data_IF_775433740036
#
_entry.id   IF_775433740036
#
_cell.length_a   1.000
_cell.length_b   1.000
_cell.length_c   1.000
_cell.angle_alpha   90.00
_cell.angle_beta   90.00
_cell.angle_gamma   90.00
#
_symmetry.space_group_name_H-M   'P 1'
#
loop_
_entity.id
_entity.type
_entity.pdbx_description
1 polymer ?
#
# COMPACT_ATOMS: atom_id res chain seq x y z
N UNK A 1 99.42 -21.92 -36.17
CA UNK A 1 99.26 -20.87 -34.79
C UNK A 1 98.68 -22.03 -33.27
N UNK A 2 100.14 -21.87 -32.82
CA UNK A 2 99.76 -21.13 -30.88
C UNK A 2 98.79 -21.95 -30.06
N UNK A 3 99.45 -23.15 -29.22
CA UNK A 3 99.71 -22.93 -28.31
C UNK A 3 99.34 -23.28 -26.99
N UNK A 4 99.00 -24.49 -26.39
CA UNK A 4 98.75 -24.91 -25.03
C UNK A 4 98.69 -24.18 -23.97
N UNK A 5 98.77 -24.99 -22.66
CA UNK A 5 98.18 -26.36 -22.51
C UNK A 5 97.64 -26.76 -21.21
N UNK A 6 97.92 -28.07 -20.97
CA UNK A 6 98.13 -28.42 -19.10
C UNK A 6 97.34 -29.02 -18.55
N UNK A 7 97.39 -30.57 -18.33
CA UNK A 7 97.66 -31.20 -16.96
C UNK A 7 96.59 -30.84 -15.81
N UNK A 8 95.84 -31.91 -15.54
CA UNK A 8 96.30 -32.72 -14.35
C UNK A 8 96.04 -34.01 -13.99
N UNK A 9 96.36 -35.26 -14.00
CA UNK A 9 95.79 -36.71 -13.59
C UNK A 9 95.83 -36.31 -11.79
N UNK A 10 94.41 -37.83 -11.48
CA UNK A 10 94.22 -38.18 -10.17
C UNK A 10 94.07 -39.12 -10.01
N UNK A 11 94.66 -40.02 -10.19
CA UNK A 11 94.75 -41.84 -9.52
C UNK A 11 94.35 -41.36 -8.08
N UNK A 12 93.44 -42.16 -7.75
CA UNK A 12 93.21 -42.92 -6.34
C UNK A 12 92.73 -44.72 -6.26
N UNK A 13 93.52 -45.59 -6.42
CA UNK A 13 94.05 -46.85 -6.23
C UNK A 13 92.60 -47.36 -4.64
N UNK A 14 92.36 -48.22 -4.68
CA UNK A 14 92.23 -49.58 -3.93
C UNK A 14 90.92 -49.13 -2.80
N UNK A 15 90.29 -50.36 -3.32
CA UNK A 15 90.69 -51.83 -2.47
C UNK A 15 89.25 -51.59 -1.66
N UNK A 16 88.30 -52.66 -1.82
CA UNK A 16 87.72 -53.71 -0.99
C UNK A 16 86.47 -54.12 -1.08
N UNK A 17 86.51 -55.48 -2.13
CA UNK A 17 86.65 -56.38 -1.53
C UNK A 17 85.88 -56.62 -0.55
N UNK A 18 84.41 -57.21 -0.19
CA UNK A 18 84.19 -58.87 -0.56
C UNK A 18 83.00 -58.99 -0.69
N UNK A 19 81.96 -60.28 -1.42
CA UNK A 19 81.08 -61.01 -1.43
C UNK A 19 80.30 -60.66 0.06
N UNK A 20 78.56 -60.41 -0.15
CA UNK A 20 77.97 -61.55 0.59
C UNK A 20 76.73 -61.45 -0.85
N UNK A 21 76.39 -61.79 -1.81
CA UNK A 21 75.56 -63.01 -1.57
C UNK A 21 74.18 -63.11 -1.22
N UNK A 22 73.09 -63.20 -1.75
CA UNK A 22 71.52 -63.76 -1.65
C UNK A 22 71.25 -62.57 -0.92
N UNK A 23 69.52 -62.65 -0.92
CA UNK A 23 68.86 -62.95 -1.84
C UNK A 23 67.50 -62.30 -2.53
N UNK A 24 67.20 -62.84 -3.68
CA UNK A 24 65.98 -62.57 -3.44
C UNK A 24 64.72 -61.66 -3.35
N UNK A 25 63.86 -61.71 -4.00
CA UNK A 25 62.29 -61.07 -3.95
C UNK A 25 62.23 -59.47 -4.02
N UNK A 26 62.31 -58.69 -4.90
CA UNK A 26 61.51 -57.68 -5.23
C UNK A 26 61.31 -57.26 -6.46
N UNK A 27 59.83 -58.47 -6.78
CA UNK A 27 59.00 -58.35 -7.87
C UNK A 27 57.37 -58.26 -6.78
N UNK A 28 57.44 -57.59 -6.25
CA UNK A 28 56.20 -57.14 -5.66
C UNK A 28 55.68 -55.62 -5.59
N UNK A 29 55.76 -54.84 -6.97
CA UNK A 29 55.46 -53.97 -7.52
C UNK A 29 54.31 -53.51 -7.22
N UNK A 30 53.84 -52.73 -6.32
CA UNK A 30 52.77 -51.94 -5.81
C UNK A 30 51.63 -51.84 -6.55
N UNK A 31 50.58 -52.87 -5.80
CA UNK A 31 49.26 -52.76 -5.93
C UNK A 31 49.08 -51.47 -4.58
N UNK A 32 48.69 -50.34 -5.22
CA UNK A 32 48.45 -49.00 -4.53
C UNK A 32 46.80 -49.73 -3.63
N UNK A 33 47.59 -48.93 -2.32
CA UNK A 33 46.23 -48.86 -1.02
C UNK A 33 45.63 -47.94 -1.75
N UNK A 34 44.26 -48.18 -2.31
CA UNK A 34 42.53 -47.68 -2.23
C UNK A 34 42.45 -47.80 -1.00
N UNK A 35 42.70 -46.89 0.07
CA UNK A 35 42.36 -46.12 1.24
C UNK A 35 40.75 -46.12 1.16
N UNK A 36 40.21 -46.44 2.00
CA UNK A 36 38.53 -46.24 1.98
C UNK A 36 38.12 -45.01 1.79
N UNK A 37 37.39 -44.78 0.58
CA UNK A 37 36.40 -43.30 0.49
C UNK A 37 35.83 -42.89 1.48
N UNK A 38 36.42 -42.26 2.32
CA UNK A 38 35.09 -42.00 3.57
C UNK A 38 34.89 -40.92 2.38
N UNK A 39 33.43 -41.09 2.29
CA UNK A 39 32.14 -40.43 1.66
C UNK A 39 31.91 -39.66 2.42
N UNK A 40 32.65 -38.60 2.39
CA UNK A 40 31.79 -37.19 3.46
C UNK A 40 30.93 -36.65 2.96
N UNK A 41 30.11 -37.42 3.84
CA UNK A 41 28.44 -36.86 3.99
C UNK A 41 28.71 -35.29 4.57
N UNK A 42 29.13 -34.11 4.03
CA UNK A 42 29.17 -32.80 4.24
C UNK A 42 28.06 -32.24 4.11
N UNK A 43 27.03 -33.20 4.60
CA UNK A 43 25.75 -32.00 4.33
C UNK A 43 25.57 -31.32 5.49
N UNK A 44 26.35 -30.24 5.56
CA UNK A 44 26.17 -28.92 6.44
C UNK A 44 24.75 -28.23 6.24
N UNK A 45 23.33 -28.86 6.92
CA UNK A 45 22.32 -28.50 6.79
C UNK A 45 22.53 -27.17 7.47
N UNK A 46 22.26 -26.52 7.05
CA UNK A 46 22.10 -25.02 7.61
C UNK A 46 20.55 -24.85 7.58
N UNK A 47 19.31 -24.93 8.85
CA UNK A 47 18.32 -24.55 8.92
C UNK A 47 18.24 -23.10 9.59
N UNK A 48 17.32 -22.01 8.79
CA UNK A 48 17.03 -20.49 9.07
C UNK A 48 15.84 -20.75 9.48
N UNK A 49 15.41 -20.13 9.95
CA UNK A 49 13.76 -19.27 10.04
C UNK A 49 13.83 -17.70 9.47
N UNK A 50 12.84 -17.68 9.19
CA UNK A 50 12.28 -16.45 8.14
C UNK A 50 11.06 -16.37 9.32
N UNK A 51 10.95 -15.07 10.23
CA UNK A 51 9.49 -14.42 10.35
C UNK A 51 9.02 -13.46 9.71
N UNK A 52 7.71 -13.28 10.06
CA UNK A 52 7.12 -12.04 9.00
C UNK A 52 5.66 -12.10 9.58
N UNK A 53 4.78 -10.72 9.45
CA UNK A 53 3.44 -10.83 9.94
C UNK A 53 3.04 -10.59 8.41
N UNK A 54 2.32 -10.67 8.90
CA UNK A 54 0.60 -10.48 7.68
C UNK A 54 -0.55 -9.64 8.22
N UNK A 55 -0.57 -8.40 7.84
CA UNK A 55 -1.76 -7.12 8.66
C UNK A 55 -2.54 -6.70 7.18
N UNK A 56 -4.04 -7.11 7.76
CA UNK A 56 -4.94 -6.70 6.59
C UNK A 56 -5.36 -5.11 6.53
N UNK A 57 -4.93 -4.18 5.41
CA UNK A 57 -5.18 -2.74 5.02
C UNK A 57 -6.84 -2.36 5.88
N UNK A 58 -6.19 -1.15 6.52
CA UNK A 58 -7.48 -0.61 7.48
C UNK A 58 -6.52 0.97 7.57
N UNK A 59 -7.69 2.14 7.89
CA UNK A 59 -7.34 2.86 7.99
C UNK A 59 -8.44 3.42 10.15
N UNK A 60 -8.36 4.38 10.73
CA UNK A 60 -9.25 4.94 11.23
C UNK A 60 -9.67 6.29 10.29
N UNK A 61 -10.96 6.09 10.55
CA UNK A 61 -11.64 6.85 9.51
C UNK A 61 -12.46 8.52 10.82
N UNK A 62 -11.89 9.65 10.46
CA UNK A 62 -13.55 10.37 10.79
C UNK A 62 -13.67 11.58 9.76
N UNK A 63 -14.76 12.12 10.66
CA UNK A 63 -15.30 13.37 9.69
C UNK A 63 -15.30 14.48 10.32
N UNK A 64 -14.90 15.63 10.06
CA UNK A 64 -14.47 17.02 9.77
C UNK A 64 -15.34 18.12 9.12
N UNK A 65 -15.29 19.39 9.60
CA UNK A 65 -14.94 19.83 10.96
C UNK A 65 -15.42 18.71 12.58
N UNK A 66 -17.03 18.28 12.29
CA UNK A 66 -17.42 17.49 12.99
C UNK A 66 -18.13 16.19 12.33
N UNK A 67 -19.03 15.73 12.89
CA UNK A 67 -20.16 14.94 12.80
C UNK A 67 -21.49 15.35 12.75
N UNK A 68 -21.62 16.46 12.88
CA UNK A 68 -22.90 17.42 12.92
C UNK A 68 -22.65 18.98 12.21
N UNK A 69 -22.55 18.89 10.90
CA UNK A 69 -21.82 19.85 9.78
C UNK A 69 -23.06 20.84 9.46
N UNK A 70 -22.71 22.52 10.21
CA UNK A 70 -23.41 23.40 10.16
C UNK A 70 -23.64 24.03 8.65
N UNK A 71 -24.62 23.87 7.58
CA UNK A 71 -24.86 24.29 6.49
C UNK A 71 -25.19 26.50 6.32
N UNK A 72 -25.21 26.56 7.27
CA UNK A 72 -25.73 27.79 7.97
C UNK A 72 -27.23 28.33 7.81
N UNK A 73 -27.41 29.34 8.01
CA UNK A 73 -28.83 30.44 7.07
C UNK A 73 -28.28 30.79 5.86
N UNK A 74 -29.53 30.40 5.33
CA UNK A 74 -29.90 30.65 3.46
C UNK A 74 -31.15 31.83 3.58
N UNK A 75 -31.49 33.19 2.78
CA UNK A 75 -32.46 33.73 2.99
C UNK A 75 -33.25 32.96 2.01
N UNK A 76 -34.58 32.57 2.19
CA UNK A 76 -35.46 31.82 1.26
C UNK A 76 -35.68 32.74 -0.08
N UNK A 77 -35.33 34.44 0.02
CA UNK A 77 -35.51 35.30 -1.64
C UNK A 77 -34.42 34.50 -2.30
N UNK A 78 -32.99 34.19 -1.79
CA UNK A 78 -32.17 33.29 -2.31
C UNK A 78 -32.18 32.07 -3.58
N UNK A 79 -33.17 31.83 -2.75
CA UNK A 79 -33.27 30.06 -2.86
C UNK A 79 -34.57 29.80 -3.76
N UNK A 80 -35.49 30.65 -3.20
CA UNK A 80 -36.85 30.90 -3.88
C UNK A 80 -37.11 31.15 -5.60
N UNK A 81 -37.77 30.54 -6.65
CA UNK A 81 -37.91 30.81 -7.98
C UNK A 81 -37.16 30.80 -8.91
N UNK A 82 -36.20 30.15 -8.50
CA UNK A 82 -35.17 29.43 -9.72
C UNK A 82 -34.67 28.26 -9.25
N UNK A 83 -34.84 26.88 -10.16
CA UNK A 83 -34.47 25.80 -10.14
C UNK A 83 -32.60 25.89 -10.16
N UNK A 84 -31.86 25.23 -9.29
CA UNK A 84 -30.76 25.10 -9.00
C UNK A 84 -30.11 25.99 -8.15
N UNK A 85 -30.98 27.14 -7.22
CA UNK A 85 -30.65 27.61 -6.61
C UNK A 85 -29.72 26.88 -5.44
N UNK A 86 -29.07 27.37 -4.67
CA UNK A 86 -27.74 26.85 -3.97
C UNK A 86 -27.42 27.68 -2.60
N UNK A 87 -27.20 27.28 -1.14
CA UNK A 87 -26.38 27.98 -0.63
C UNK A 87 -24.84 28.17 -0.84
N UNK A 88 -24.10 28.92 -0.34
CA UNK A 88 -22.95 28.55 0.32
C UNK A 88 -22.64 28.07 -0.06
N UNK A 89 -20.63 26.98 -0.18
CA UNK A 89 -20.26 25.99 -0.13
C UNK A 89 -19.55 25.88 1.31
N UNK A 90 -19.85 24.84 1.92
CA UNK A 90 -19.53 24.04 2.95
C UNK A 90 -18.32 23.22 3.07
N UNK A 91 -17.05 23.18 3.41
CA UNK A 91 -16.14 22.12 3.48
C UNK A 91 -16.43 21.43 4.71
N UNK A 92 -16.14 19.78 3.70
CA UNK A 92 -16.42 18.73 4.56
C UNK A 92 -15.31 17.75 3.89
N UNK A 93 -14.35 17.27 5.11
CA UNK A 93 -13.64 16.57 4.96
C UNK A 93 -13.78 14.69 5.90
N UNK A 94 -13.32 14.22 5.17
CA UNK A 94 -12.94 12.80 5.85
C UNK A 94 -12.00 12.67 5.46
N UNK A 95 -10.99 12.15 6.88
CA UNK A 95 -9.57 11.90 7.10
C UNK A 95 -9.24 10.50 7.71
N UNK A 96 -8.52 10.47 7.10
CA UNK A 96 -8.14 8.68 7.72
C UNK A 96 -6.67 8.35 7.84
N UNK A 97 -6.50 8.30 9.22
CA UNK A 97 -5.78 8.23 9.82
C UNK A 97 -5.02 6.87 10.45
N UNK A 98 -3.96 6.92 10.78
CA UNK A 98 -3.67 5.60 11.45
C UNK A 98 -3.42 4.09 10.40
N UNK A 99 -3.55 4.59 9.33
CA UNK A 99 -3.54 3.49 7.87
C UNK A 99 -2.52 2.63 8.29
N UNK A 100 -2.73 1.03 8.04
CA UNK A 100 -1.94 0.30 7.98
C UNK A 100 -1.09 0.25 6.79
N UNK A 101 -0.10 -0.75 6.80
CA UNK A 101 1.33 -0.21 5.94
C UNK A 101 0.78 -1.24 4.64
N UNK A 102 0.69 -0.02 3.46
CA UNK A 102 0.20 -1.23 1.81
C UNK A 102 -0.86 -0.57 1.74
N UNK A 103 -2.07 -0.21 2.38
CA UNK A 103 -3.22 0.44 2.38
C UNK A 103 -2.66 2.08 1.10
N UNK A 104 -2.88 1.88 0.06
CA UNK A 104 -2.79 2.58 -1.20
C UNK A 104 -3.80 3.67 -2.04
N UNK A 105 -4.97 2.66 -1.45
CA UNK A 105 -6.47 3.53 -2.06
C UNK A 105 -7.52 2.85 -0.98
N UNK A 106 -8.53 3.73 -1.12
CA UNK A 106 -9.93 3.21 -0.16
C UNK A 106 -11.07 3.59 -1.36
N UNK A 107 -11.99 2.67 -1.28
CA UNK A 107 -13.26 3.15 -2.10
C UNK A 107 -14.67 3.48 -1.16
N UNK A 108 -15.37 4.92 -1.70
CA UNK A 108 -15.94 5.20 -0.59
C UNK A 108 -17.45 5.09 -1.27
N UNK A 109 -18.18 4.72 -0.56
CA UNK A 109 -19.89 4.28 -0.84
C UNK A 109 -20.75 5.76 -0.25
N UNK A 110 -21.18 6.48 -0.95
CA UNK A 110 -22.41 6.92 -0.23
C UNK A 110 -23.30 6.75 -0.58
N UNK A 111 -24.52 6.89 0.91
CA UNK A 111 -25.62 5.96 0.91
C UNK A 111 -26.65 6.96 1.28
N UNK A 112 -28.12 7.05 1.38
CA UNK A 112 -29.05 7.98 1.96
C UNK A 112 -30.23 7.95 1.12
N UNK A 113 -31.03 8.88 1.25
CA UNK A 113 -32.42 8.88 0.98
C UNK A 113 -32.39 10.12 -0.39
N UNK A 114 -32.60 9.60 -1.68
CA UNK A 114 -32.63 10.32 -2.57
C UNK A 114 -34.00 11.54 -2.53
N UNK A 115 -34.10 12.55 -2.91
CA UNK A 115 -34.85 13.62 -3.03
C UNK A 115 -35.69 13.42 -3.61
N UNK A 116 -36.06 12.90 -4.56
CA UNK A 116 -37.00 12.38 -5.17
C UNK A 116 -36.22 10.95 -6.60
N UNK A 117 -37.06 10.19 -7.58
CA UNK A 117 -36.63 10.00 -8.67
C UNK A 117 -35.75 10.43 -9.73
N UNK A 118 -36.28 11.75 -9.87
CA UNK A 118 -35.37 12.70 -10.92
C UNK A 118 -34.01 13.25 -10.31
N UNK A 119 -33.89 14.01 -9.39
CA UNK A 119 -32.74 14.03 -8.36
C UNK A 119 -32.53 13.18 -7.29
N UNK A 120 -32.50 11.70 -7.58
CA UNK A 120 -31.35 10.64 -6.67
C UNK A 120 -30.61 11.12 -5.77
N UNK A 121 -29.61 11.50 -7.12
CA UNK A 121 -28.16 12.17 -6.27
C UNK A 121 -28.28 13.53 -5.52
N UNK A 122 -29.08 13.83 -4.89
CA UNK A 122 -29.47 15.00 -3.73
C UNK A 122 -29.82 14.64 -3.02
N UNK A 123 -29.72 14.63 -1.71
CA UNK A 123 -29.98 13.82 -0.40
C UNK A 123 -31.48 14.76 0.06
N UNK A 124 -31.94 14.19 0.26
CA UNK A 124 -33.64 14.30 0.99
C UNK A 124 -33.22 14.91 2.41
N UNK A 125 -33.79 15.93 2.47
CA UNK A 125 -34.14 16.78 4.01
C UNK A 125 -34.96 15.70 4.88
N UNK A 126 -34.79 14.92 6.06
CA UNK A 126 -35.00 14.42 6.74
C UNK A 126 -35.94 14.83 7.93
N UNK A 127 -36.02 16.67 7.95
CA UNK A 127 -36.54 17.28 8.57
C UNK A 127 -38.56 16.95 8.06
N UNK A 128 -38.83 16.15 8.62
CA UNK A 128 -40.42 16.27 7.92
C UNK A 128 -41.67 16.77 8.97
N UNK A 129 -41.34 17.36 10.18
CA UNK A 129 -42.56 17.76 10.79
C UNK A 129 -42.84 19.36 10.06
N UNK A 130 -43.64 19.85 10.95
CA UNK A 130 -44.17 21.30 10.78
C UNK A 130 -43.26 22.91 10.31
N UNK A 131 -41.63 21.92 10.82
CA UNK A 131 -40.86 23.34 11.30
C UNK A 131 -39.78 22.83 9.90
N UNK A 132 -39.80 21.99 9.43
CA UNK A 132 -38.97 21.49 8.42
C UNK A 132 -39.50 22.41 7.21
N UNK A 133 -37.94 22.73 6.35
CA UNK A 133 -38.18 22.98 5.11
C UNK A 133 -38.22 22.37 3.50
N UNK A 134 -38.87 22.28 2.79
CA UNK A 134 -39.34 21.98 1.89
C UNK A 134 -38.70 22.16 0.38
N UNK A 135 -38.66 21.79 -0.88
CA UNK A 135 -38.45 21.81 -1.97
C UNK A 135 -36.88 22.21 -1.78
N UNK A 136 -36.00 21.45 -0.50
CA UNK A 136 -34.76 21.95 -0.57
C UNK A 136 -33.97 20.17 -0.15
N UNK A 137 -33.18 20.20 -0.90
CA UNK A 137 -32.31 19.09 -0.67
C UNK A 137 -30.39 18.90 -0.01
N UNK A 138 -29.50 18.05 -0.07
CA UNK A 138 -28.30 17.99 0.21
C UNK A 138 -28.03 18.08 -0.98
N UNK A 139 -26.63 19.09 -1.55
CA UNK A 139 -25.49 18.25 -2.38
C UNK A 139 -24.55 18.00 -2.01
N UNK A 140 -24.06 17.29 -1.98
CA UNK A 140 -22.41 16.95 -1.47
C UNK A 140 -21.59 16.29 -3.04
N UNK A 141 -20.30 16.85 -3.32
CA UNK A 141 -19.44 16.63 -4.26
C UNK A 141 -18.18 16.73 -3.65
N UNK A 142 -17.11 15.87 -4.38
CA UNK A 142 -15.73 16.09 -4.37
C UNK A 142 -15.21 17.27 -4.76
N UNK A 143 -14.50 18.11 -3.79
CA UNK A 143 -13.93 19.52 -4.25
C UNK A 143 -12.84 19.12 -5.18
N UNK A 144 -11.85 18.05 -5.54
CA UNK A 144 -10.99 17.92 -6.56
C UNK A 144 -11.72 17.79 -7.85
N UNK A 145 -12.51 17.12 -8.59
CA UNK A 145 -12.61 17.09 -9.43
C UNK A 145 -14.47 17.01 -9.50
N UNK A 146 -15.28 17.55 -8.54
CA UNK A 146 -17.14 18.21 -9.00
C UNK A 146 -17.64 17.28 -9.12
N UNK A 147 -17.15 15.46 -8.86
CA UNK A 147 -17.94 14.45 -9.39
C UNK A 147 -19.22 14.36 -8.09
N UNK A 148 -20.29 14.17 -8.61
CA UNK A 148 -21.54 13.99 -7.37
C UNK A 148 -20.97 13.09 -6.26
N UNK A 149 -21.57 13.15 -5.48
CA UNK A 149 -21.06 12.16 -4.38
C UNK A 149 -22.71 11.76 -3.48
N UNK A 150 -23.69 11.37 -4.26
CA UNK A 150 -24.88 11.46 -3.69
C UNK A 150 -25.13 10.10 -3.26
N UNK A 151 -26.07 9.75 -2.97
CA UNK A 151 -26.47 8.38 -2.43
C UNK A 151 -26.88 7.38 -3.49
N UNK A 152 -26.02 6.49 -2.94
CA UNK A 152 -25.46 5.30 -4.69
C UNK A 152 -24.13 5.35 -5.12
N UNK A 153 -23.65 6.71 -4.77
CA UNK A 153 -22.15 7.11 -5.42
C UNK A 153 -21.07 6.34 -4.85
N UNK A 154 -19.99 6.22 -5.70
CA UNK A 154 -18.87 5.81 -5.31
C UNK A 154 -17.64 6.48 -6.12
N UNK A 155 -16.90 6.66 -4.43
CA UNK A 155 -15.63 7.22 -5.43
C UNK A 155 -14.05 6.68 -4.52
N UNK A 156 -12.96 6.58 -5.75
CA UNK A 156 -11.83 5.97 -5.06
C UNK A 156 -10.71 7.10 -4.89
N UNK A 157 -10.92 6.83 -4.19
CA UNK A 157 -9.72 8.23 -3.33
C UNK A 157 -8.16 7.15 -3.20
N UNK A 158 -7.32 7.42 -3.62
CA UNK A 158 -5.98 7.00 -3.66
C UNK A 158 -5.15 7.96 -2.82
N UNK A 159 -4.10 7.32 -1.99
CA UNK A 159 -3.56 8.14 -0.97
C UNK A 159 -2.24 8.77 -1.20
N UNK A 160 -2.33 10.10 -1.07
CA UNK A 160 -0.91 10.54 -1.77
C UNK A 160 0.70 10.53 -0.58
N UNK A 161 1.39 10.63 -0.89
CA UNK A 161 2.27 10.74 0.19
C UNK A 161 2.95 12.09 0.36
N UNK A 162 1.56 13.17 0.54
CA UNK A 162 1.91 14.18 0.58
C UNK A 162 1.69 14.88 2.33
N UNK A 163 2.35 15.75 2.63
CA UNK A 163 2.48 16.95 3.73
C UNK A 163 1.11 16.87 4.19
N UNK A 164 0.18 16.52 4.48
CA UNK A 164 -0.95 16.59 5.02
C UNK A 164 -1.91 15.37 5.63
N UNK A 165 -1.19 14.32 5.58
CA UNK A 165 -1.98 12.87 5.82
C UNK A 165 -2.86 13.01 4.85
N UNK A 166 -4.03 11.41 4.96
CA UNK A 166 -4.89 11.36 3.94
C UNK A 166 -6.18 11.58 4.39
N UNK A 167 -6.58 12.98 3.13
CA UNK A 167 -7.64 13.60 3.55
C UNK A 167 -8.53 13.71 2.11
N UNK A 168 -9.55 13.28 2.14
CA UNK A 168 -10.71 13.52 1.12
C UNK A 168 -12.00 14.57 1.31
N UNK A 169 -11.63 15.45 0.31
CA UNK A 169 -12.08 16.83 0.43
C UNK A 169 -13.26 16.43 -0.55
N UNK A 170 -14.91 16.82 0.32
CA UNK A 170 -15.48 17.19 -0.18
C UNK A 170 -16.39 18.95 0.11
N UNK A 171 -17.31 18.78 -0.81
CA UNK A 171 -18.26 20.12 -0.69
C UNK A 171 -19.66 19.41 -0.20
N UNK A 172 -20.63 20.61 0.62
CA UNK A 172 -22.09 20.26 1.21
C UNK A 172 -22.55 21.54 0.95
N UNK A 173 -23.47 21.57 0.24
CA UNK A 173 -24.20 23.13 0.37
C UNK A 173 -26.27 22.47 0.33
N UNK A 174 -26.86 23.50 0.89
CA UNK A 174 -28.49 23.51 0.59
C UNK A 174 -27.98 23.68 -1.76
N UNK A 175 -29.62 22.63 -1.86
CA UNK A 175 -29.42 22.74 -3.21
C UNK A 175 -31.27 22.69 -3.18
N UNK A 176 -31.79 23.66 -3.95
CA UNK A 176 -33.07 23.03 -4.57
C UNK A 176 -33.33 22.97 -5.88
N UNK A 177 -33.77 21.50 -6.38
CA UNK A 177 -33.88 21.09 -8.07
C UNK A 177 -34.94 21.99 -8.40
N UNK A 178 -35.97 21.97 -7.73
CA UNK A 178 -37.33 23.21 -8.88
C UNK A 178 -37.26 24.59 -8.58
N UNK A 179 -36.98 25.11 -7.33
CA UNK A 179 -36.79 26.07 -7.12
C UNK A 179 -37.80 26.64 -6.03
N UNK A 180 -39.00 25.71 -5.87
CA UNK A 180 -39.93 25.68 -5.32
C UNK A 180 -39.74 25.45 -3.86
N UNK A 181 -39.83 25.86 -2.66
CA UNK A 181 -39.29 26.05 -1.34
C UNK A 181 -40.37 26.68 -0.57
N UNK A 182 -40.41 26.09 0.63
CA UNK A 182 -40.45 26.50 1.86
C UNK A 182 -39.38 26.88 2.99
N UNK A 183 -39.72 27.94 3.79
CA UNK A 183 -38.97 28.08 5.13
C UNK A 183 -39.03 27.12 5.99
N UNK A 184 -37.76 27.11 6.82
CA UNK A 184 -37.86 25.94 7.92
C UNK A 184 -36.38 25.24 8.46
N UNK A 185 -36.38 24.54 8.99
CA UNK A 185 -35.02 23.94 9.23
C UNK A 185 -34.89 22.32 7.95
N UNK A 186 -33.62 22.10 8.38
CA UNK A 186 -33.11 20.98 7.79
C UNK A 186 -32.08 20.16 8.12
N UNK A 187 -32.58 18.70 8.06
CA UNK A 187 -31.61 17.43 8.57
C UNK A 187 -31.64 16.42 7.46
N UNK A 188 -30.29 16.35 7.17
CA UNK A 188 -29.52 15.48 6.24
C UNK A 188 -28.82 14.29 6.97
N UNK A 189 -29.37 13.15 6.34
CA UNK A 189 -28.54 11.73 6.86
C UNK A 189 -27.64 11.32 5.54
N UNK A 190 -26.75 11.41 5.35
CA UNK A 190 -25.36 10.93 4.64
C UNK A 190 -24.84 9.89 5.33
N UNK A 191 -24.90 8.62 4.86
CA UNK A 191 -23.46 8.05 5.24
C UNK A 191 -22.40 7.44 4.03
N UNK A 192 -21.50 7.22 4.34
CA UNK A 192 -20.26 6.67 3.47
C UNK A 192 -19.49 5.49 4.68
N UNK A 193 -19.47 4.51 3.58
CA UNK A 193 -18.68 3.48 4.08
C UNK A 193 -17.75 3.26 3.19
N UNK A 194 -16.06 2.61 4.13
CA UNK A 194 -14.85 2.85 3.40
C UNK A 194 -14.94 1.34 3.37
N UNK A 195 -13.93 0.77 2.26
CA UNK A 195 -13.74 -0.51 2.06
C UNK A 195 -12.42 -0.16 1.26
N UNK A 196 -11.10 -1.28 1.58
CA UNK A 196 -9.79 -1.02 1.44
C UNK A 196 -9.39 -1.97 -0.02
N UNK A 197 -8.75 -1.99 -0.36
CA UNK A 197 -8.17 -2.44 -1.39
C UNK A 197 -6.50 -3.35 -1.07
#
# INVERSE_FOLDING_TARGET
MNRHPILTVGMKYASRARNIALLVLCCTIQLFVSAAAWAYDANSTVNFNVTGTIEEPSCEVSIKPSENIDLGTVSYQHMTGKAGANSENVPVYLQFENCAQGTASVTITFSGSGYDSTYSMIYKNAQTDSSGAKGVGLQLFSLKDSKSLGPGDQYIYTFSDGEGGHTFDMIARMYTPYGQITAGGVIYAATFNVSYK
#
